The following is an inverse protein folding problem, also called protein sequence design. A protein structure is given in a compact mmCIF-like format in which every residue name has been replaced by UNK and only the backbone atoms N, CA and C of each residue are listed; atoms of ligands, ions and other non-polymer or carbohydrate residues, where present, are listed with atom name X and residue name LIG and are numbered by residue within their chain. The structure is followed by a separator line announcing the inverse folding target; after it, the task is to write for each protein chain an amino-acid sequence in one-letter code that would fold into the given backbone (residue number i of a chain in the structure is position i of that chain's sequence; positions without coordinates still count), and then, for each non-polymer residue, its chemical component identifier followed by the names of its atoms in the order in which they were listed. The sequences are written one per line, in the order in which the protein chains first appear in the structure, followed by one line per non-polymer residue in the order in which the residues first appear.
data_IF_523973322361
#
_entry.id   IF_523973322361
#
_cell.length_a   1.000
_cell.length_b   1.000
_cell.length_c   1.000
_cell.angle_alpha   90.00
_cell.angle_beta   90.00
_cell.angle_gamma   90.00
#
_symmetry.space_group_name_H-M   'P 1'
#
loop_
_entity.id
_entity.type
_entity.pdbx_description
1 polymer ?
#
# COMPACT_ATOMS: atom_id res chain seq x y z
N UNK A 1 11.86 -31.19 15.92
CA UNK A 1 10.73 -30.02 15.93
C UNK A 1 11.46 -28.91 16.65
N UNK A 2 12.03 -27.81 15.65
CA UNK A 2 12.44 -26.31 16.20
C UNK A 2 11.68 -25.59 15.79
N UNK A 3 10.98 -24.96 17.26
CA UNK A 3 9.75 -23.93 16.88
C UNK A 3 8.18 -24.68 16.94
N UNK A 4 7.91 -25.80 16.94
CA UNK A 4 6.74 -26.37 16.78
C UNK A 4 5.68 -25.89 15.51
N UNK A 5 6.18 -25.12 14.93
CA UNK A 5 5.72 -24.70 13.19
C UNK A 5 6.02 -25.74 12.50
N UNK A 6 5.07 -26.58 11.88
CA UNK A 6 4.70 -27.65 11.11
C UNK A 6 5.08 -27.14 9.48
N UNK A 7 6.06 -27.42 8.99
CA UNK A 7 7.36 -26.36 7.15
C UNK A 7 5.54 -26.56 6.62
N UNK A 8 4.19 -27.24 6.72
CA UNK A 8 2.97 -26.59 6.30
C UNK A 8 3.01 -25.25 6.23
N UNK A 9 3.06 -24.91 7.42
CA UNK A 9 2.48 -23.73 8.02
C UNK A 9 3.55 -21.84 7.27
N UNK A 10 4.66 -22.39 7.29
CA UNK A 10 5.58 -21.97 6.43
C UNK A 10 4.98 -21.64 4.95
N UNK A 11 4.50 -22.35 4.10
CA UNK A 11 4.27 -22.18 3.02
C UNK A 11 2.60 -21.48 2.68
N UNK A 12 1.93 -21.61 3.93
CA UNK A 12 0.83 -20.66 3.78
C UNK A 12 0.64 -19.44 3.92
N UNK A 13 2.18 -19.08 5.07
CA UNK A 13 2.24 -17.54 5.83
C UNK A 13 3.14 -16.56 4.20
N UNK A 14 3.98 -17.64 3.32
CA UNK A 14 4.91 -17.14 2.96
C UNK A 14 4.33 -16.22 1.94
N UNK A 15 3.06 -16.67 1.10
CA UNK A 15 2.41 -16.00 -0.07
C UNK A 15 1.58 -14.49 0.83
N UNK A 16 0.87 -15.13 1.99
CA UNK A 16 0.31 -13.86 2.90
C UNK A 16 1.25 -12.50 3.05
N UNK A 17 2.83 -12.73 3.60
CA UNK A 17 3.66 -11.74 3.76
C UNK A 17 4.13 -10.94 2.08
N UNK A 18 4.41 -11.82 1.53
CA UNK A 18 4.79 -11.41 0.27
C UNK A 18 3.58 -10.48 -0.46
N UNK A 19 2.08 -10.85 -0.37
CA UNK A 19 1.11 -10.24 -0.47
C UNK A 19 1.13 -8.78 0.38
N UNK A 20 1.23 -8.94 1.95
CA UNK A 20 1.69 -7.93 2.76
C UNK A 20 3.06 -6.75 2.22
N UNK A 21 3.81 -7.09 1.74
CA UNK A 21 4.78 -6.37 2.10
C UNK A 21 4.97 -5.61 0.32
N UNK A 22 4.08 -6.17 -0.98
CA UNK A 22 4.05 -5.53 -1.94
C UNK A 22 2.85 -4.77 -2.12
N UNK A 23 1.81 -4.87 -1.09
CA UNK A 23 0.56 -3.83 -1.27
C UNK A 23 1.32 -2.52 -0.40
N UNK A 24 1.93 -2.92 0.87
CA UNK A 24 2.87 -1.81 1.45
C UNK A 24 3.93 -0.87 0.59
N UNK A 25 3.99 -1.21 -0.48
CA UNK A 25 5.67 -0.62 -1.33
C UNK A 25 4.94 0.12 -2.39
N UNK A 26 3.43 -0.58 -3.19
CA UNK A 26 2.34 0.24 -3.73
C UNK A 26 1.99 1.16 -3.07
N UNK A 27 1.76 1.03 -1.99
CA UNK A 27 1.26 2.22 -0.83
C UNK A 27 2.35 3.73 -0.84
N UNK A 28 3.61 2.96 -0.91
CA UNK A 28 4.81 3.90 -1.22
C UNK A 28 5.28 4.61 -2.69
N UNK A 29 4.32 3.90 -3.48
CA UNK A 29 4.52 4.31 -4.63
C UNK A 29 3.72 5.49 -5.03
N UNK A 30 2.12 5.30 -4.77
CA UNK A 30 1.19 5.45 -4.47
C UNK A 30 1.58 7.61 -3.66
N UNK A 31 2.01 7.34 -2.44
CA UNK A 31 2.29 8.39 -1.75
C UNK A 31 3.35 9.42 -2.53
N UNK A 32 4.15 8.40 -3.83
CA UNK A 32 5.08 9.20 -4.28
C UNK A 32 4.47 9.76 -5.52
N UNK A 33 3.22 9.53 -5.76
CA UNK A 33 2.77 9.97 -7.22
C UNK A 33 1.79 10.87 -6.89
N UNK A 34 1.64 11.76 -5.53
CA UNK A 34 0.96 12.87 -5.41
C UNK A 34 1.07 14.65 -5.94
N UNK A 35 2.11 14.47 -6.38
CA UNK A 35 2.02 16.17 -7.38
C UNK A 35 0.90 16.52 -7.97
N UNK A 36 0.40 15.57 -8.92
CA UNK A 36 -0.75 16.39 -9.61
C UNK A 36 -2.29 15.93 -9.09
N UNK A 37 -2.19 15.42 -7.82
CA UNK A 37 -3.31 15.22 -7.29
C UNK A 37 -4.12 16.92 -6.91
N UNK A 38 -5.25 16.78 -6.89
CA UNK A 38 -6.44 17.25 -6.74
C UNK A 38 -5.96 19.01 -8.57
N UNK A 39 -5.20 18.58 -9.15
CA UNK A 39 -4.83 19.88 -10.33
C UNK A 39 -5.10 19.09 -11.42
N UNK A 40 -6.28 18.42 -11.43
CA UNK A 40 -6.67 17.32 -12.97
C UNK A 40 -7.69 18.54 -13.34
N UNK A 41 -8.01 18.33 -14.51
CA UNK A 41 -9.31 19.26 -14.78
C UNK A 41 -11.01 18.99 -14.78
N UNK A 42 -10.75 17.83 -14.50
CA UNK A 42 -12.30 17.18 -13.53
C UNK A 42 -12.19 17.50 -12.08
N UNK A 43 -11.20 17.11 -11.64
CA UNK A 43 -11.28 16.99 -9.92
C UNK A 43 -9.87 17.90 -9.32
N UNK A 44 -10.20 19.06 -9.99
CA UNK A 44 -9.53 20.44 -9.46
C UNK A 44 -10.28 20.85 -8.09
N UNK A 45 -9.28 20.59 -7.10
CA UNK A 45 -10.12 21.69 -5.98
C UNK A 45 -9.16 22.69 -5.07
N UNK A 46 -9.83 23.74 -4.57
CA UNK A 46 -9.01 25.10 -3.95
C UNK A 46 -7.80 24.19 -3.23
N UNK A 47 -6.89 25.40 -3.03
CA UNK A 47 -5.81 25.01 -2.22
C UNK A 47 -6.00 24.90 -0.63
N UNK A 48 -5.20 24.52 -0.03
CA UNK A 48 -5.60 24.59 1.40
C UNK A 48 -6.44 23.15 1.87
N UNK A 49 -7.30 22.21 1.57
CA UNK A 49 -7.34 21.53 2.30
C UNK A 49 -6.72 20.63 2.40
N UNK A 50 -6.88 20.15 4.27
CA UNK A 50 -5.83 19.06 4.75
C UNK A 50 -5.68 17.93 4.21
N UNK A 51 -6.43 17.20 3.90
CA UNK A 51 -7.07 16.05 3.54
C UNK A 51 -6.91 15.41 2.33
N UNK A 52 -6.01 14.40 1.84
CA UNK A 52 -5.72 14.45 0.73
C UNK A 52 -7.43 13.53 -0.01
N UNK A 53 -7.85 13.88 -1.63
CA UNK A 53 -8.83 13.29 -2.37
C UNK A 53 -9.43 11.52 -2.44
N UNK A 54 -8.29 11.00 -1.93
CA UNK A 54 -7.87 9.52 -1.68
C UNK A 54 -7.54 8.97 -0.06
#
# INVERSE_FOLDING_TARGET
MVLGLDKRYVWGVLPLLGFAIGHFLDQKETERMTRFRDKSALYGRPEGRAQPSW
#
